data_IF_219029808925
#
_entry.id   IF_219029808925
#
_cell.length_a   1.000
_cell.length_b   1.000
_cell.length_c   1.000
_cell.angle_alpha   90.00
_cell.angle_beta   90.00
_cell.angle_gamma   90.00
#
_symmetry.space_group_name_H-M   'P 1'
#
loop_
_entity.id
_entity.type
_entity.pdbx_description
1 polymer ?
#
# COMPACT_ATOMS: atom_id res chain seq x y z
N UNK A 1 -32.69 -14.57 27.23
CA UNK A 1 -31.62 -15.31 26.30
C UNK A 1 -31.13 -14.62 25.53
N UNK A 2 -31.76 -14.06 24.48
CA UNK A 2 -31.02 -13.58 23.65
C UNK A 2 -30.06 -12.53 23.73
N UNK A 3 -30.58 -11.29 24.75
CA UNK A 3 -30.27 -10.20 25.12
C UNK A 3 -28.69 -10.68 25.68
N UNK A 4 -28.45 -11.57 26.59
CA UNK A 4 -27.40 -12.13 27.58
C UNK A 4 -26.09 -12.66 26.24
N UNK A 5 -26.13 -12.85 25.29
CA UNK A 5 -25.01 -13.59 24.03
C UNK A 5 -24.69 -12.44 23.28
N UNK A 6 -25.97 -11.52 23.10
CA UNK A 6 -24.96 -10.28 22.08
C UNK A 6 -24.20 -9.40 22.92
N UNK A 7 -24.48 -9.45 24.32
CA UNK A 7 -22.98 -8.77 25.07
C UNK A 7 -21.98 -9.39 25.50
N UNK A 8 -21.86 -10.78 25.20
CA UNK A 8 -20.80 -11.69 25.78
C UNK A 8 -19.57 -11.35 24.28
N UNK A 9 -20.88 -11.27 23.00
CA UNK A 9 -19.99 -10.99 21.41
C UNK A 9 -19.48 -9.48 21.46
N UNK A 10 -20.04 -8.74 22.12
CA UNK A 10 -19.58 -6.96 21.68
C UNK A 10 -18.62 -6.94 22.75
N UNK A 11 -18.15 -7.64 23.88
CA UNK A 11 -16.87 -7.69 24.53
C UNK A 11 -15.63 -8.16 23.99
N UNK A 12 -15.99 -9.13 23.39
CA UNK A 12 -14.91 -10.21 22.85
C UNK A 12 -14.40 -9.33 21.57
N UNK A 13 -15.34 -8.60 20.92
CA UNK A 13 -14.76 -7.80 19.87
C UNK A 13 -13.98 -6.44 20.32
N UNK A 14 -14.63 -5.69 21.37
CA UNK A 14 -14.14 -4.60 22.04
C UNK A 14 -12.15 -5.56 22.61
N UNK A 15 -12.34 -6.72 22.62
CA UNK A 15 -11.19 -7.03 23.20
C UNK A 15 -10.25 -7.25 22.04
N UNK A 16 -10.84 -7.84 20.78
CA UNK A 16 -9.96 -8.36 20.02
C UNK A 16 -9.25 -6.95 19.43
N UNK A 17 -10.18 -6.09 19.27
CA UNK A 17 -9.77 -4.96 18.66
C UNK A 17 -8.38 -3.89 19.56
N UNK A 18 -8.36 -4.03 20.94
CA UNK A 18 -7.61 -3.41 21.74
C UNK A 18 -6.21 -4.83 21.58
N UNK A 19 -6.19 -5.44 21.48
CA UNK A 19 -4.89 -6.50 20.79
C UNK A 19 -4.78 -6.09 19.83
N UNK A 20 -5.18 -6.32 18.69
CA UNK A 20 -5.03 -5.32 17.68
C UNK A 20 -4.26 -4.34 17.26
N UNK A 21 -5.00 -3.19 18.07
CA UNK A 21 -4.06 -2.24 18.43
C UNK A 21 -2.71 -1.90 19.20
N UNK A 22 -2.74 -2.75 20.25
CA UNK A 22 -1.91 -2.95 20.94
C UNK A 22 -0.13 -3.11 20.06
N UNK A 23 -0.96 -3.93 19.50
CA UNK A 23 0.33 -4.73 17.88
C UNK A 23 0.90 -3.97 17.47
N UNK A 24 0.41 -2.77 16.99
CA UNK A 24 0.61 -1.22 16.43
C UNK A 24 1.45 -0.62 16.80
N UNK A 25 0.82 -0.37 18.40
CA UNK A 25 1.21 0.94 19.71
C UNK A 25 3.20 0.81 20.14
N UNK A 26 3.84 0.06 19.18
CA UNK A 26 5.30 -0.21 19.44
C UNK A 26 6.05 0.31 18.39
N UNK A 27 7.10 1.32 18.46
CA UNK A 27 7.73 1.55 17.57
C UNK A 27 8.51 0.89 16.78
N UNK A 28 8.91 0.13 17.64
CA UNK A 28 9.93 -1.34 16.48
C UNK A 28 9.12 -1.64 15.58
N UNK A 29 7.64 -2.62 16.20
CA UNK A 29 6.53 -2.92 15.42
C UNK A 29 6.45 -1.94 14.11
N UNK A 30 6.35 -1.06 14.54
CA UNK A 30 5.34 -0.10 13.58
C UNK A 30 6.64 0.00 12.41
N UNK A 31 8.18 0.11 12.46
CA UNK A 31 9.05 0.27 11.47
C UNK A 31 8.94 -0.72 10.90
N UNK A 32 8.84 -1.90 11.55
CA UNK A 32 8.63 -3.19 10.68
C UNK A 32 7.91 -3.42 9.80
N UNK A 33 6.30 -2.92 10.25
CA UNK A 33 5.36 -3.15 9.53
C UNK A 33 5.27 -2.39 8.06
N UNK A 34 6.19 -0.78 8.42
CA UNK A 34 6.46 0.26 7.53
C UNK A 34 7.17 -0.77 6.46
N UNK A 35 8.53 -1.14 6.91
CA UNK A 35 9.29 -1.84 5.76
C UNK A 35 8.45 -2.88 4.88
N UNK A 36 7.71 -3.98 5.53
CA UNK A 36 6.98 -4.83 4.92
C UNK A 36 5.87 -4.12 4.15
N UNK A 37 5.64 -2.62 3.77
CA UNK A 37 4.44 -2.48 2.68
C UNK A 37 5.36 -2.25 1.54
N UNK A 38 6.52 -2.46 1.33
CA UNK A 38 7.36 -2.42 -0.09
C UNK A 38 6.35 -3.99 -0.59
N UNK A 39 6.02 -4.47 -0.29
CA UNK A 39 4.96 -6.31 -1.06
C UNK A 39 6.31 -7.20 -0.47
N UNK A 40 7.41 -6.84 -0.66
CA UNK A 40 8.32 -8.27 -0.38
C UNK A 40 8.52 -8.72 0.65
N UNK A 41 9.21 -10.06 0.69
CA UNK A 41 9.70 -10.54 2.18
C UNK A 41 11.12 -10.54 2.60
N UNK A 42 11.23 -9.94 3.86
CA UNK A 42 12.39 -9.43 4.19
C UNK A 42 12.83 -10.52 5.50
N UNK A 43 14.29 -10.78 5.62
CA UNK A 43 14.63 -11.74 6.69
C UNK A 43 14.55 -10.92 8.35
N UNK A 44 14.62 -11.21 9.32
CA UNK A 44 14.52 -10.66 10.78
C UNK A 44 15.88 -10.11 11.04
N UNK A 45 17.15 -10.25 10.17
CA UNK A 45 18.87 -9.24 9.93
C UNK A 45 18.09 -8.08 9.35
N UNK A 46 17.18 -7.64 8.59
CA UNK A 46 16.87 -7.05 7.60
C UNK A 46 15.96 -5.77 8.71
N UNK A 47 15.04 -6.55 9.06
CA UNK A 47 13.74 -5.99 9.84
C UNK A 47 14.71 -5.26 10.74
N UNK A 48 15.57 -6.28 11.74
CA UNK A 48 16.07 -6.07 13.12
C UNK A 48 17.08 -4.37 12.62
N UNK A 49 17.50 -3.98 11.49
CA UNK A 49 18.63 -3.15 10.86
C UNK A 49 17.66 -1.94 10.63
N UNK A 50 16.15 -1.95 10.23
CA UNK A 50 15.59 -1.21 10.19
C UNK A 50 14.69 -0.39 11.38
N UNK A 51 14.80 -1.19 12.06
CA UNK A 51 13.85 -1.15 14.04
C UNK A 51 14.97 -0.34 14.38
N UNK A 52 16.28 -0.74 13.76
CA UNK A 52 17.13 0.08 14.99
C UNK A 52 17.07 -0.78 16.34
N UNK A 53 16.87 -1.98 16.68
CA UNK A 53 17.18 -3.17 17.51
C UNK A 53 18.01 -4.06 17.44
N UNK A 54 18.12 -5.45 18.62
CA UNK A 54 18.73 -6.27 18.56
C UNK A 54 18.10 -7.44 17.66
N UNK A 55 18.97 -8.64 16.90
CA UNK A 55 17.88 -9.49 16.32
C UNK A 55 17.41 -10.01 17.28
N UNK A 56 17.83 -10.11 18.48
CA UNK A 56 16.29 -11.04 19.35
C UNK A 56 15.55 -10.62 20.14
N UNK A 57 15.40 -9.09 20.14
CA UNK A 57 14.12 -7.98 20.02
C UNK A 57 13.29 -8.14 18.81
N UNK A 58 14.22 -8.37 17.67
CA UNK A 58 13.48 -8.30 16.36
C UNK A 58 12.86 -9.89 16.30
N UNK A 59 13.20 -10.94 16.66
CA UNK A 59 12.78 -12.18 16.39
C UNK A 59 11.43 -12.06 17.34
N UNK A 60 11.60 -11.78 18.94
CA UNK A 60 10.30 -11.39 19.96
C UNK A 60 9.34 -10.75 19.01
N UNK A 61 9.41 -9.67 18.32
CA UNK A 61 8.64 -8.39 17.94
C UNK A 61 8.32 -9.59 16.63
N UNK A 62 8.60 -10.03 15.99
CA UNK A 62 7.84 -10.75 14.72
C UNK A 62 7.10 -12.29 15.17
N UNK A 63 7.56 -12.61 16.20
CA UNK A 63 6.81 -13.75 16.71
C UNK A 63 5.02 -12.97 17.29
N UNK A 64 5.36 -11.86 17.90
CA UNK A 64 3.96 -11.45 18.29
C UNK A 64 3.43 -11.33 16.74
N UNK A 65 3.75 -10.41 15.94
CA UNK A 65 3.06 -10.05 14.76
C UNK A 65 2.86 -10.92 13.73
N UNK A 66 3.34 -12.24 14.34
CA UNK A 66 2.68 -13.77 13.48
C UNK A 66 1.93 -14.03 13.90
N UNK A 67 1.90 -14.42 15.37
CA UNK A 67 0.89 -14.76 16.22
C UNK A 67 -0.49 -13.64 16.13
N UNK A 68 -0.91 -12.83 16.22
CA UNK A 68 -1.89 -11.77 15.58
C UNK A 68 -2.20 -11.43 14.00
N UNK A 69 -1.28 -12.41 13.39
CA UNK A 69 -1.81 -12.20 12.17
C UNK A 69 -1.44 -10.93 11.01
N UNK A 70 -0.81 -9.94 11.80
CA UNK A 70 -0.07 -9.01 10.66
C UNK A 70 0.86 -9.15 9.75
N UNK A 71 1.83 -10.42 10.42
CA UNK A 71 3.05 -10.94 9.26
C UNK A 71 2.92 -12.47 9.26
N UNK A 72 3.00 -12.90 8.08
CA UNK A 72 3.48 -14.38 7.93
C UNK A 72 4.96 -14.63 7.46
N UNK A 73 5.47 -15.60 8.28
CA UNK A 73 7.05 -16.21 7.99
C UNK A 73 6.66 -17.79 6.89
N UNK A 74 7.78 -17.01 6.08
CA UNK A 74 7.87 -18.46 4.80
C UNK A 74 9.00 -18.54 4.97
N UNK A 75 9.27 -20.15 5.18
CA UNK A 75 10.51 -20.91 5.10
C UNK A 75 11.22 -21.08 3.85
N UNK A 76 12.27 -20.97 3.73
CA UNK A 76 13.30 -20.93 1.93
C UNK A 76 14.50 -21.64 2.64
N UNK A 77 14.80 -22.94 1.93
CA UNK A 77 15.33 -23.53 2.75
C UNK A 77 16.27 -23.21 4.45
N UNK A 78 17.39 -23.14 4.77
CA UNK A 78 17.89 -22.51 6.31
C UNK A 78 17.37 -21.17 6.55
N UNK A 79 16.72 -19.91 5.65
CA UNK A 79 16.24 -19.02 5.90
C UNK A 79 14.65 -18.56 5.99
N UNK A 80 14.40 -17.65 7.01
CA UNK A 80 12.85 -17.52 7.43
C UNK A 80 12.90 -15.93 7.15
N UNK A 81 11.67 -15.45 6.09
CA UNK A 81 12.05 -14.27 5.22
C UNK A 81 9.89 -14.28 5.87
N UNK A 82 9.59 -12.67 6.43
CA UNK A 82 8.59 -12.28 6.99
C UNK A 82 8.04 -11.39 5.80
N UNK A 83 6.60 -11.06 5.46
CA UNK A 83 5.95 -10.57 4.56
C UNK A 83 4.54 -10.21 5.32
N UNK A 84 3.86 -9.14 4.76
CA UNK A 84 2.32 -9.01 5.42
C UNK A 84 1.57 -10.10 5.14
N UNK A 85 1.03 -10.47 6.08
CA UNK A 85 -0.14 -11.85 5.94
C UNK A 85 -1.18 -11.59 4.94
N UNK A 86 -1.84 -9.96 4.68
CA UNK A 86 -2.56 -10.01 3.19
C UNK A 86 -2.47 -8.74 2.86
N UNK A 87 -3.65 -8.14 1.86
CA UNK A 87 -3.88 -6.65 1.73
C UNK A 87 -4.66 -6.14 2.43
N UNK A 88 -5.32 -6.95 3.47
CA UNK A 88 -6.78 -6.25 4.24
C UNK A 88 -5.42 -5.79 5.57
N UNK A 89 -4.53 -6.07 5.87
CA UNK A 89 -3.30 -5.52 6.79
C UNK A 89 -2.53 -4.45 6.19
N UNK A 90 -2.53 -4.96 4.92
CA UNK A 90 -1.64 -3.34 4.34
C UNK A 90 -2.72 -1.93 3.70
N UNK A 91 -3.45 -2.28 3.61
CA UNK A 91 -5.06 -1.33 3.90
C UNK A 91 -5.06 -0.55 5.05
N UNK A 92 -5.23 -1.40 6.35
CA UNK A 92 -4.97 -1.07 7.56
C UNK A 92 -4.35 0.36 8.00
N UNK A 93 -2.59 -0.17 7.96
CA UNK A 93 -1.63 0.71 7.77
C UNK A 93 -1.24 1.48 7.08
N UNK A 94 -1.92 1.35 5.57
CA UNK A 94 -2.21 2.90 5.03
C UNK A 94 -2.80 3.89 5.91
N UNK A 95 -4.15 3.49 5.87
CA UNK A 95 -5.29 4.56 7.00
C UNK A 95 -4.68 5.05 7.82
N UNK A 96 -3.92 4.26 8.72
CA UNK A 96 -3.42 4.43 10.01
C UNK A 96 -2.52 5.38 10.28
N UNK A 97 -0.99 5.41 9.00
CA UNK A 97 -0.51 6.45 8.60
C UNK A 97 -1.04 7.08 7.85
N UNK A 98 -2.00 7.41 7.43
CA UNK A 98 -2.67 9.05 6.79
C UNK A 98 -2.88 9.65 8.23
N UNK A 99 -4.03 8.83 8.80
CA UNK A 99 -4.40 9.33 10.13
C UNK A 99 -3.31 9.68 11.04
N UNK A 100 -2.54 8.88 11.18
CA UNK A 100 -1.25 9.55 12.12
C UNK A 100 -0.35 10.71 11.30
N UNK A 101 -0.63 10.78 10.17
CA UNK A 101 0.07 12.16 9.11
C UNK A 101 -0.96 13.29 9.42
N UNK A 102 -2.01 12.94 9.11
CA UNK A 102 -2.64 14.61 9.21
C UNK A 102 -2.81 14.85 10.66
N UNK A 103 -2.56 14.28 12.02
CA UNK A 103 -2.58 15.14 13.17
C UNK A 103 -1.15 15.39 13.89
N UNK A 104 -0.31 14.72 12.41
CA UNK A 104 1.09 15.57 12.81
C UNK A 104 1.55 16.70 12.59
N UNK A 105 2.36 17.55 13.76
CA UNK A 105 2.77 19.26 13.25
C UNK A 105 3.78 19.22 11.84
N UNK A 106 3.33 19.41 10.86
CA UNK A 106 4.18 19.95 9.41
C UNK A 106 5.58 19.61 9.77
N UNK A 107 6.34 18.59 9.64
CA UNK A 107 7.00 18.23 9.76
C UNK A 107 8.13 18.33 8.12
N UNK A 108 9.28 18.89 7.97
CA UNK A 108 9.82 19.29 6.82
C UNK A 108 10.04 18.15 6.01
N UNK A 109 9.37 17.97 5.04
CA UNK A 109 9.31 16.11 4.17
C UNK A 109 10.74 15.94 3.90
N UNK A 110 11.05 14.70 4.96
CA UNK A 110 12.67 14.12 4.64
C UNK A 110 12.54 12.79 3.60
N UNK A 111 11.57 12.98 3.04
CA UNK A 111 11.24 11.44 2.06
C UNK A 111 12.25 12.01 0.86
N UNK A 112 13.39 11.01 0.55
CA UNK A 112 13.88 11.37 -0.84
C UNK A 112 13.14 11.55 -2.17
N UNK A 113 13.66 12.59 -2.82
CA UNK A 113 13.22 13.11 -3.81
C UNK A 113 12.76 11.77 -4.84
N UNK A 114 13.51 10.61 -5.03
CA UNK A 114 13.34 9.86 -5.91
C UNK A 114 11.66 9.36 -5.44
N UNK A 115 11.46 8.68 -4.09
CA UNK A 115 10.38 8.02 -3.91
C UNK A 115 9.39 9.06 -3.71
N UNK A 116 9.60 10.44 -3.56
CA UNK A 116 8.37 11.55 -3.15
C UNK A 116 7.98 11.54 -4.73
N UNK A 117 8.91 11.51 -6.00
CA UNK A 117 8.29 11.42 -7.53
C UNK A 117 7.40 10.27 -7.69
N UNK A 118 8.15 8.48 -7.57
CA UNK A 118 7.43 7.86 -7.85
C UNK A 118 8.17 6.54 -6.98
N UNK A 119 7.10 5.72 -5.95
CA UNK A 119 7.43 4.79 -5.51
C UNK A 119 5.94 3.52 -5.72
N UNK A 120 6.42 2.30 -4.98
CA UNK A 120 5.02 1.74 -4.38
C UNK A 120 4.54 2.00 -3.34
N UNK A 121 3.36 1.39 -3.03
CA UNK A 121 2.53 1.97 -1.78
C UNK A 121 2.13 0.40 -2.06
N UNK A 122 2.52 -0.84 -1.11
CA UNK A 122 2.24 -2.04 -1.08
C UNK A 122 2.29 -2.67 -2.60
N UNK A 123 1.45 -2.44 -3.11
CA UNK A 123 0.95 -3.31 -4.76
C UNK A 123 1.36 -2.16 -5.68
N UNK A 124 0.67 -1.09 -5.46
CA UNK A 124 -0.03 0.02 -6.46
C UNK A 124 1.23 1.04 -6.45
N UNK A 125 1.12 1.99 -7.30
CA UNK A 125 1.89 2.96 -7.62
C UNK A 125 1.06 4.48 -6.70
N UNK A 126 2.57 5.07 -5.92
CA UNK A 126 2.47 6.11 -5.18
C UNK A 126 3.29 7.13 -5.43
N UNK A 127 2.89 8.20 -4.69
CA UNK A 127 4.10 9.22 -5.24
C UNK A 127 3.35 10.53 -5.98
N UNK A 128 3.98 11.26 -6.31
CA UNK A 128 3.68 12.77 -6.95
C UNK A 128 3.03 12.41 -8.48
N UNK A 129 3.32 11.19 -9.16
CA UNK A 129 2.76 10.54 -10.72
C UNK A 129 1.41 10.27 -10.03
N UNK A 130 1.89 8.77 -9.24
CA UNK A 130 -0.07 8.45 -8.60
C UNK A 130 -0.71 9.36 -8.57
N UNK A 131 -0.73 10.37 -7.48
CA UNK A 131 -1.70 11.80 -7.82
C UNK A 131 -1.82 12.36 -8.77
N UNK A 132 -1.20 12.94 -9.54
CA UNK A 132 -1.74 13.31 -10.89
C UNK A 132 -2.64 12.41 -11.88
N UNK A 133 -1.94 11.29 -11.78
CA UNK A 133 -2.55 10.08 -12.45
C UNK A 133 -4.33 10.18 -11.47
N UNK A 134 -4.20 9.89 -10.65
CA UNK A 134 -5.70 10.28 -10.11
C UNK A 134 -6.61 11.25 -9.97
N UNK A 135 -5.66 12.77 -10.32
CA UNK A 135 -6.50 13.47 -10.85
C UNK A 135 -6.88 13.61 -11.81
N UNK A 136 -6.08 12.73 -12.62
CA UNK A 136 -6.24 12.76 -14.14
C UNK A 136 -7.66 11.95 -14.62
N UNK A 137 -7.52 10.55 -13.64
CA UNK A 137 -8.84 10.09 -14.16
C UNK A 137 -10.41 10.32 -13.43
N UNK A 138 -9.99 11.63 -12.45
CA UNK A 138 -11.06 12.28 -11.84
C UNK A 138 -11.74 13.35 -12.80
N UNK A 139 -10.58 14.41 -13.16
CA UNK A 139 -11.00 14.92 -14.11
C UNK A 139 -11.57 14.36 -15.56
N UNK A 140 -10.96 13.67 -15.85
CA UNK A 140 -11.89 12.81 -17.36
C UNK A 140 -13.39 11.81 -16.92
N UNK A 141 -13.29 11.60 -16.10
CA UNK A 141 -14.46 11.37 -15.07
C UNK A 141 -14.70 9.53 -15.45
N UNK A 142 -13.19 9.56 -15.25
CA UNK A 142 -12.79 7.86 -15.51
C UNK A 142 -13.40 7.12 -13.93
N UNK A 143 -12.98 7.74 -12.92
CA UNK A 143 -13.23 7.89 -11.69
C UNK A 143 -13.92 8.67 -11.08
N UNK A 144 -14.68 8.29 -9.84
CA UNK A 144 -15.67 8.90 -9.37
C UNK A 144 -14.24 10.19 -8.37
N UNK A 145 -14.83 11.35 -8.20
CA UNK A 145 -14.37 12.15 -7.03
C UNK A 145 -13.79 11.57 -5.80
N UNK A 146 -14.57 10.55 -5.49
CA UNK A 146 -14.42 10.02 -4.21
C UNK A 146 -12.67 8.80 -4.20
N UNK A 147 -13.17 8.54 -5.53
CA UNK A 147 -12.05 7.41 -6.23
C UNK A 147 -12.83 6.15 -5.98
N UNK A 148 -14.37 5.67 -5.52
CA UNK A 148 -14.93 4.65 -5.07
C UNK A 148 -15.24 3.74 -5.92
N UNK A 149 -15.34 4.49 -7.53
CA UNK A 149 -16.56 4.39 -8.19
C UNK A 149 -15.79 4.03 -9.84
N UNK A 150 -15.21 3.27 -10.47
CA UNK A 150 -14.81 3.57 -11.76
C UNK A 150 -16.11 3.27 -12.87
N UNK A 151 -16.48 4.69 -13.85
CA UNK A 151 -17.24 4.98 -14.01
C UNK A 151 -17.22 4.24 -15.76
N UNK A 152 -18.39 4.24 -16.32
CA UNK A 152 -18.74 3.64 -17.20
C UNK A 152 -17.82 3.60 -18.62
N UNK A 153 -17.59 4.97 -18.95
CA UNK A 153 -15.94 6.04 -19.78
C UNK A 153 -15.27 4.97 -19.23
N UNK A 154 -14.75 5.41 -18.33
CA UNK A 154 -13.34 4.53 -17.61
C UNK A 154 -12.94 3.35 -17.61
N UNK A 155 -14.63 2.03 -17.70
CA UNK A 155 -14.53 1.15 -17.82
C UNK A 155 -13.59 0.96 -19.54
N UNK A 156 -14.55 1.47 -20.26
CA UNK A 156 -14.16 1.50 -21.53
C UNK A 156 -12.67 1.45 -21.89
N UNK A 157 -12.40 3.56 -21.34
CA UNK A 157 -11.00 3.14 -21.74
C UNK A 157 -9.97 2.46 -21.18
N UNK A 158 -10.25 2.01 -20.65
CA UNK A 158 -9.23 0.93 -19.64
C UNK A 158 -9.56 -0.29 -20.47
N UNK A 159 -10.15 -0.99 -21.10
CA UNK A 159 -10.38 -2.51 -21.41
C UNK A 159 -9.94 -1.89 -23.50
N UNK A 160 -10.08 -0.28 -23.60
CA UNK A 160 -9.49 0.00 -24.91
C UNK A 160 -7.78 -0.13 -24.75
N UNK A 161 -7.42 -0.06 -23.49
CA UNK A 161 -5.71 -0.16 -23.34
C UNK A 161 -5.07 -1.50 -23.00
N UNK A 162 -6.40 -2.55 -23.03
CA UNK A 162 -6.18 -3.55 -22.62
C UNK A 162 -6.21 -3.97 -20.99
N UNK A 163 -6.46 -3.25 -20.33
CA UNK A 163 -6.29 -3.05 -18.86
C UNK A 163 -7.30 -3.88 -18.67
N UNK A 164 -7.51 -5.07 -17.93
CA UNK A 164 -9.25 -5.81 -17.31
C UNK A 164 -9.00 -6.18 -16.50
N UNK A 165 -9.68 -5.11 -15.17
CA UNK A 165 -10.02 -5.84 -14.18
C UNK A 165 -10.55 -6.89 -13.66
N UNK A 166 -9.63 -7.87 -12.99
CA UNK A 166 -10.86 -9.30 -12.41
C UNK A 166 -11.39 -8.71 -11.71
N UNK A 167 -12.61 -9.00 -11.29
CA UNK A 167 -13.22 -9.45 -10.35
C UNK A 167 -13.17 -10.38 -9.83
N UNK A 168 -11.68 -10.45 -8.70
CA UNK A 168 -11.37 -11.33 -8.08
C UNK A 168 -12.42 -11.94 -6.89
N UNK A 169 -12.15 -12.85 -6.31
CA UNK A 169 -12.92 -13.52 -5.50
C UNK A 169 -12.15 -13.02 -3.91
N UNK A 170 -11.82 -11.45 -4.01
CA UNK A 170 -11.28 -11.43 -2.81
C UNK A 170 -12.01 -10.08 -2.46
N UNK A 171 -12.36 -9.90 -1.04
CA UNK A 171 -13.18 -9.10 -0.20
C UNK A 171 -12.22 -7.48 -0.57
N UNK A 172 -11.51 -6.88 -1.62
CA UNK A 172 -10.47 -5.98 -1.59
C UNK A 172 -11.49 -5.32 -2.84
N UNK A 173 -11.75 -3.83 -2.60
CA UNK A 173 -12.70 -2.76 -3.44
C UNK A 173 -11.99 -2.80 -4.78
N UNK A 174 -12.56 -2.71 -5.96
CA UNK A 174 -12.24 -2.29 -7.42
C UNK A 174 -11.33 -1.52 -7.28
N UNK A 175 -12.03 -0.35 -6.49
CA UNK A 175 -10.82 0.67 -6.54
C UNK A 175 -11.20 1.54 -5.12
N UNK A 176 -10.48 2.11 -4.81
CA UNK A 176 -10.33 3.16 -3.81
C UNK A 176 -9.24 4.31 -3.83
N UNK A 177 -9.58 5.34 -3.10
CA UNK A 177 -8.54 6.41 -3.05
C UNK A 177 -7.72 6.41 -2.24
N UNK A 178 -6.02 5.98 -2.48
CA UNK A 178 -5.67 5.42 -1.38
C UNK A 178 -4.89 6.73 -0.65
N UNK A 179 -4.73 7.16 0.49
CA UNK A 179 -4.13 8.40 0.95
C UNK A 179 -2.46 8.71 0.83
N UNK A 180 -1.89 9.23 -0.32
CA UNK A 180 -0.54 9.59 -0.53
C UNK A 180 0.29 10.25 1.16
N UNK A 181 0.99 9.52 1.80
CA UNK A 181 1.19 9.89 3.24
C UNK A 181 2.58 11.32 2.65
N UNK A 182 3.12 11.01 1.72
CA UNK A 182 3.87 12.06 1.09
C UNK A 182 3.79 13.59 0.41
N UNK A 183 2.14 13.20 -0.02
CA UNK A 183 1.72 14.41 -1.11
C UNK A 183 0.31 14.80 -0.11
N UNK A 184 -0.04 13.93 0.47
CA UNK A 184 -0.97 14.25 0.85
C UNK A 184 -3.02 14.55 0.68
N UNK A 185 -2.25 13.84 -0.72
CA UNK A 185 -3.97 13.22 -1.79
C UNK A 185 -3.84 12.12 -2.08
N UNK A 186 -5.10 12.05 -2.69
CA UNK A 186 -4.87 10.55 -2.89
C UNK A 186 -4.45 9.84 -4.17
N UNK A 187 -4.27 8.79 -4.12
CA UNK A 187 -3.66 7.43 -5.58
C UNK A 187 -4.61 6.72 -5.74
N UNK A 188 -4.66 6.59 -6.94
CA UNK A 188 -5.40 4.78 -7.24
C UNK A 188 -5.33 3.70 -6.44
N UNK A 189 -6.15 3.02 -5.71
CA UNK A 189 -5.73 2.09 -4.51
C UNK A 189 -6.48 0.46 -5.55
N UNK A 190 -6.69 -0.60 -4.63
CA UNK A 190 -7.67 -1.14 -5.00
C UNK A 190 -7.13 -2.13 -5.92
N UNK A 191 -8.12 -2.70 -6.80
CA UNK A 191 -7.92 -3.48 -7.44
C UNK A 191 -7.03 -2.66 -8.77
N UNK A 192 -7.79 -1.87 -9.06
CA UNK A 192 -7.43 -0.82 -9.93
C UNK A 192 -5.75 -0.52 -10.13
N UNK A 193 -5.44 -0.06 -8.85
CA UNK A 193 -4.30 0.77 -8.63
C UNK A 193 -3.19 -0.61 -8.62
N UNK A 194 -3.30 -1.90 -8.15
CA UNK A 194 -2.57 -2.98 -8.59
C UNK A 194 -2.08 -3.40 -10.08
N UNK A 195 -3.60 -3.49 -10.71
CA UNK A 195 -3.67 -3.75 -11.81
C UNK A 195 -2.61 -2.60 -13.22
N UNK A 196 -2.47 -1.24 -12.92
CA UNK A 196 -2.09 -0.35 -13.23
C UNK A 196 -0.94 -0.20 -13.24
N UNK A 197 0.05 -0.93 -11.84
CA UNK A 197 0.97 -1.04 -11.72
C UNK A 197 1.60 -2.08 -12.08
N UNK A 198 0.57 -3.09 -12.31
CA UNK A 198 1.33 -4.20 -12.88
C UNK A 198 1.39 -4.40 -14.56
N UNK A 199 0.41 -3.50 -15.26
CA UNK A 199 0.17 -3.41 -16.41
C UNK A 199 1.25 -2.33 -16.79
N UNK A 200 1.85 -1.38 -15.48
CA UNK A 200 3.13 0.17 -16.28
C UNK A 200 3.86 -1.03 -16.68
N UNK A 201 4.54 -2.00 -15.89
CA UNK A 201 5.90 -3.05 -15.85
C UNK A 201 5.58 -3.94 -16.70
N UNK A 202 4.50 -4.47 -17.09
CA UNK A 202 4.54 -5.75 -18.31
C UNK A 202 4.35 -4.83 -19.31
N UNK A 203 3.88 -3.72 -19.67
CA UNK A 203 4.39 -2.84 -21.01
C UNK A 203 5.96 -1.79 -21.09
N UNK A 204 6.48 -2.22 -19.69
CA UNK A 204 7.83 -1.71 -19.84
C UNK A 204 8.16 -0.05 -19.64
N UNK A 205 6.77 0.59 -18.66
CA UNK A 205 7.11 1.40 -18.94
C UNK A 205 7.17 2.10 -17.71
N UNK A 206 7.43 1.22 -16.66
CA UNK A 206 8.38 1.62 -15.58
C UNK A 206 9.27 0.68 -15.51
N UNK A 207 10.87 0.68 -14.52
CA UNK A 207 11.34 -0.07 -13.54
C UNK A 207 11.11 0.15 -12.17
N UNK A 208 11.44 -1.08 -11.40
CA UNK A 208 11.84 -1.08 -10.03
C UNK A 208 12.90 -1.58 -9.53
N UNK A 209 13.96 -1.08 -8.68
CA UNK A 209 14.95 -0.78 -8.59
C UNK A 209 14.87 -2.14 -7.35
N UNK A 210 15.70 -3.19 -7.49
CA UNK A 210 15.74 -4.27 -6.31
C UNK A 210 16.53 -3.85 -5.05
N UNK A 211 15.82 -4.22 -3.97
CA UNK A 211 15.65 -3.57 -2.79
C UNK A 211 15.26 -2.03 -2.39
N UNK A 212 14.63 -1.75 -3.59
CA UNK A 212 14.27 -0.56 -3.07
C UNK A 212 12.35 -0.33 -3.75
N UNK A 213 11.87 0.68 -2.69
CA UNK A 213 10.34 1.24 -3.36
C UNK A 213 10.43 2.12 -4.69
N UNK A 214 11.14 2.63 -5.24
CA UNK A 214 11.51 3.71 -6.07
C UNK A 214 11.16 2.95 -7.41
N UNK A 215 10.44 3.67 -7.84
CA UNK A 215 9.86 3.48 -9.09
C UNK A 215 10.70 4.94 -10.33
N UNK A 216 11.26 3.93 -11.05
CA UNK A 216 11.73 4.98 -12.66
C UNK A 216 11.18 4.74 -13.64
N UNK A 217 10.45 5.85 -14.03
CA UNK A 217 9.57 5.65 -15.36
C UNK A 217 10.48 6.02 -16.66
N UNK A 218 10.53 5.46 -17.46
CA UNK A 218 11.35 4.92 -18.90
C UNK A 218 11.08 5.85 -19.78
N UNK A 219 11.88 6.27 -20.45
CA UNK A 219 11.36 7.42 -21.37
C UNK A 219 10.73 6.76 -22.58
N UNK A 220 9.80 5.35 -23.02
CA UNK A 220 8.99 5.22 -23.17
C UNK A 220 7.72 5.23 -22.56
N UNK A 221 7.76 4.98 -20.66
CA UNK A 221 6.67 5.53 -20.42
C UNK A 221 6.12 6.62 -19.74
N UNK A 222 7.44 7.34 -19.77
CA UNK A 222 6.79 8.87 -20.01
C UNK A 222 5.95 9.73 -20.71
N UNK A 223 6.76 9.40 -22.28
CA UNK A 223 5.97 9.64 -23.37
C UNK A 223 4.55 9.10 -23.61
N UNK A 224 4.11 7.84 -23.21
CA UNK A 224 2.85 7.12 -23.07
C UNK A 224 2.08 7.47 -21.77
N UNK A 225 2.82 7.58 -20.65
CA UNK A 225 1.71 8.34 -19.18
C UNK A 225 1.30 9.12 -19.52
N UNK A 226 1.94 10.55 -20.71
CA UNK A 226 1.64 11.47 -21.04
C UNK A 226 0.28 11.41 -22.10
N UNK A 227 0.57 10.45 -22.98
CA UNK A 227 -0.47 10.93 -24.02
C UNK A 227 -1.97 10.02 -23.79
N UNK A 228 -1.71 8.73 -23.25
CA UNK A 228 -2.65 7.34 -22.78
C UNK A 228 -3.32 8.46 -21.57
N UNK A 229 -2.79 8.89 -20.80
CA UNK A 229 -3.05 9.44 -18.99
C UNK A 229 -3.44 10.99 -19.49
N UNK A 230 -2.28 11.44 -20.25
CA UNK A 230 -2.72 13.28 -19.90
C UNK A 230 -1.78 13.53 -18.53
N UNK A 231 -0.65 12.42 -17.90
CA UNK A 231 -0.08 12.33 -16.85
C UNK A 231 1.59 13.09 -17.03
N UNK A 232 1.81 14.43 -16.87
CA UNK A 232 3.38 14.71 -16.84
C UNK A 232 4.30 14.42 -15.92
N UNK A 233 5.18 13.27 -16.24
CA UNK A 233 5.99 12.75 -15.05
C UNK A 233 7.29 13.84 -14.64
N UNK A 234 8.07 14.99 -15.34
CA UNK A 234 8.82 15.82 -15.64
C UNK A 234 8.45 16.87 -14.49
N UNK A 235 9.36 17.16 -13.32
CA UNK A 235 9.17 18.02 -12.66
C UNK A 235 9.01 19.33 -13.43
#
# INVERSE_FOLDING_TARGET
MASVMLHEEEGDLESKMALTAAVMADKSRSRMLCALMDGRAWTATELSAVADISASTASAHLARLCEQRFVVALAQGRHRYFRLAGSDIAELLERLMGVAWATSTPRRITTPPGLRHARTCYDHLAGEVAVRLFDTLVSRQWLTPDGETLTPPGQEKLAQMGIVLAAGSSRRKLTCGCLDWSERCYHPGGVLGATLLRWFSEQRWIKTEQGSRHIIFTPLGIRKLETEFGVKTTR
#
